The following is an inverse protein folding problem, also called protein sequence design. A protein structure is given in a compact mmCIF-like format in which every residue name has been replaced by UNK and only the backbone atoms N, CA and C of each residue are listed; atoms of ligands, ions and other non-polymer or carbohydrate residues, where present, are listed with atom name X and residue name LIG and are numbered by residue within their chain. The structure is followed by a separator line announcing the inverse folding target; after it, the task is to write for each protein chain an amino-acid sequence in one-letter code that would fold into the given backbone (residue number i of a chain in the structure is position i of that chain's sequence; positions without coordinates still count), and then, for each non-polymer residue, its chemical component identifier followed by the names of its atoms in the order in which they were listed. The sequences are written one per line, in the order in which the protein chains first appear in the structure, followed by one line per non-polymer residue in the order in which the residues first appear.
data_IF_262196774183
#
_entry.id   IF_262196774183
#
_cell.length_a   1.000
_cell.length_b   1.000
_cell.length_c   1.000
_cell.angle_alpha   90.00
_cell.angle_beta   90.00
_cell.angle_gamma   90.00
#
_symmetry.space_group_name_H-M   'P 1'
#
loop_
_entity.id
_entity.type
_entity.pdbx_description
1 polymer ?
#
# COMPACT_ATOMS: atom_id res chain seq x y z
N UNK A 1 -7.17 22.14 -18.43
CA UNK A 1 -6.34 22.69 -17.90
C UNK A 1 -5.43 21.79 -16.63
N UNK A 2 -4.16 22.09 -16.53
CA UNK A 2 -3.77 21.39 -15.45
C UNK A 2 -3.41 22.24 -14.25
N UNK A 3 -4.17 21.76 -13.23
CA UNK A 3 -3.44 22.29 -11.95
C UNK A 3 -2.63 21.64 -11.47
N UNK A 4 -2.20 21.86 -10.43
CA UNK A 4 -0.90 21.91 -9.36
C UNK A 4 -1.11 22.36 -8.11
N UNK A 5 -1.65 21.56 -7.26
CA UNK A 5 -1.44 21.43 -5.37
C UNK A 5 -0.43 22.29 -5.05
N UNK A 6 0.74 21.81 -5.62
CA UNK A 6 1.87 22.07 -5.06
C UNK A 6 3.05 22.29 -5.79
N UNK A 7 4.20 22.98 -5.81
CA UNK A 7 5.45 22.68 -6.83
C UNK A 7 6.39 22.24 -5.86
N UNK A 8 7.31 21.10 -6.08
CA UNK A 8 8.39 20.86 -6.00
C UNK A 8 9.40 20.59 -6.91
N UNK A 9 10.19 21.35 -6.71
CA UNK A 9 11.76 21.75 -7.83
C UNK A 9 12.94 20.68 -7.71
N UNK A 10 13.45 19.95 -6.64
CA UNK A 10 13.91 19.58 -6.35
C UNK A 10 13.17 18.08 -5.80
N UNK A 11 13.36 17.22 -6.57
CA UNK A 11 12.75 16.25 -6.95
C UNK A 11 11.39 15.53 -7.20
N UNK A 12 11.01 14.37 -6.63
CA UNK A 12 9.83 14.33 -7.28
C UNK A 12 8.81 13.40 -6.17
N UNK A 13 7.74 13.62 -6.50
CA UNK A 13 6.73 13.27 -5.08
C UNK A 13 5.68 11.96 -5.75
N UNK A 14 5.30 10.68 -5.09
CA UNK A 14 4.86 9.79 -5.31
C UNK A 14 3.94 9.12 -3.94
N UNK A 15 2.62 8.24 -4.71
CA UNK A 15 2.01 7.44 -3.51
C UNK A 15 1.23 8.20 -3.11
N UNK A 16 0.62 9.58 -3.57
CA UNK A 16 -0.40 10.76 -3.40
C UNK A 16 -1.67 9.75 -2.14
N UNK A 17 -1.75 10.23 -1.31
CA UNK A 17 -3.34 9.80 -0.63
C UNK A 17 -4.06 10.57 -0.03
N UNK A 18 -5.42 10.46 -0.10
CA UNK A 18 -6.44 11.39 0.87
C UNK A 18 -5.57 11.20 1.96
N UNK A 19 -5.60 12.36 3.20
CA UNK A 19 -5.71 11.85 4.72
C UNK A 19 -6.88 11.85 5.22
N UNK A 20 -7.39 10.45 5.86
CA UNK A 20 -8.81 10.12 6.21
C UNK A 20 -9.02 11.33 7.02
N UNK A 21 -10.23 11.79 6.59
CA UNK A 21 -11.26 12.39 6.99
C UNK A 21 -10.85 13.99 7.17
N UNK A 22 -10.28 14.48 6.01
CA UNK A 22 -9.49 15.80 5.65
C UNK A 22 -9.49 15.71 4.31
N UNK A 23 -9.40 16.64 3.07
CA UNK A 23 -9.42 17.19 1.97
C UNK A 23 -8.04 17.26 1.66
N UNK A 24 -7.09 16.97 2.37
CA UNK A 24 -5.61 17.49 2.38
C UNK A 24 -4.76 16.08 1.92
N UNK A 25 -4.35 16.21 1.44
CA UNK A 25 -3.34 14.81 0.38
C UNK A 25 -2.27 14.91 1.49
N UNK A 26 -1.48 13.75 1.16
CA UNK A 26 -0.15 12.94 1.75
C UNK A 26 0.41 12.32 0.61
N UNK A 27 2.24 12.79 0.21
CA UNK A 27 2.51 12.22 -0.45
C UNK A 27 4.18 11.65 -0.19
N UNK A 28 4.85 10.59 -0.68
CA UNK A 28 5.76 10.58 -0.56
C UNK A 28 6.82 11.67 -1.52
N UNK A 29 7.79 12.17 -0.89
CA UNK A 29 8.91 12.95 -1.50
C UNK A 29 9.96 12.34 -1.38
N UNK A 30 10.41 12.42 -2.56
CA UNK A 30 12.03 11.86 -3.04
C UNK A 30 12.93 13.18 -3.31
N UNK A 31 13.60 13.89 -2.69
CA UNK A 31 14.26 14.54 -2.95
C UNK A 31 16.16 14.12 -4.38
N UNK A 32 16.80 15.26 -4.79
CA UNK A 32 17.67 14.68 -5.49
C UNK A 32 18.84 14.24 -4.73
N UNK A 33 18.83 14.10 -3.47
CA UNK A 33 19.64 13.50 -2.66
C UNK A 33 19.36 11.84 -2.25
N UNK A 34 18.70 11.35 -3.04
CA UNK A 34 17.99 9.80 -2.81
C UNK A 34 17.18 10.24 -1.04
N UNK A 35 16.81 11.72 -0.62
CA UNK A 35 16.13 11.10 0.68
C UNK A 35 14.61 11.37 0.31
N UNK A 36 14.09 10.55 1.18
CA UNK A 36 12.63 10.19 1.35
C UNK A 36 11.72 10.19 2.28
N UNK A 37 10.99 11.43 2.74
CA UNK A 37 9.91 11.52 3.69
C UNK A 37 8.77 11.79 3.56
N UNK A 38 8.01 11.23 4.01
CA UNK A 38 6.53 10.98 3.98
C UNK A 38 5.62 13.01 4.40
N UNK A 39 5.01 13.61 3.41
CA UNK A 39 4.73 15.07 3.83
C UNK A 39 3.13 14.95 3.41
N UNK A 40 2.31 16.22 4.45
CA UNK A 40 1.30 16.53 4.37
C UNK A 40 1.00 17.70 3.46
N UNK A 41 -0.22 17.93 2.30
CA UNK A 41 -0.12 18.90 1.66
C UNK A 41 -1.92 19.83 2.14
N UNK A 42 -1.82 20.96 2.01
CA UNK A 42 -2.78 21.60 2.30
C UNK A 42 -2.99 21.50 0.87
N UNK A 43 -4.33 21.43 0.31
CA UNK A 43 -5.18 20.80 -0.89
C UNK A 43 -5.14 22.54 -1.18
N UNK A 44 -5.55 23.65 -0.89
CA UNK A 44 -6.22 24.98 -1.18
C UNK A 44 -5.00 25.64 -0.95
N UNK A 45 -3.73 25.54 -0.55
CA UNK A 45 -2.30 26.57 -0.32
C UNK A 45 -1.19 26.04 -1.00
N UNK A 46 -1.34 24.64 -1.05
CA UNK A 46 0.17 23.42 -1.30
C UNK A 46 0.85 23.55 -0.09
N UNK A 47 0.85 24.37 1.11
CA UNK A 47 2.03 24.56 2.05
C UNK A 47 2.17 22.94 2.63
N UNK A 48 3.48 22.87 3.06
CA UNK A 48 3.42 21.11 3.02
C UNK A 48 3.95 21.33 4.41
N UNK A 49 3.73 19.88 5.08
CA UNK A 49 4.46 19.60 6.27
C UNK A 49 4.71 18.18 7.18
N UNK A 50 6.37 18.10 6.86
CA UNK A 50 6.65 16.46 7.33
C UNK A 50 5.43 15.93 8.51
N UNK A 51 5.46 14.38 7.77
CA UNK A 51 4.17 14.13 8.92
C UNK A 51 5.12 13.07 10.25
N UNK A 52 6.01 11.84 9.22
CA UNK A 52 6.84 11.30 10.15
C UNK A 52 8.10 11.46 10.16
N UNK A 53 8.64 12.31 11.71
CA UNK A 53 10.63 12.33 11.32
C UNK A 53 11.27 11.49 11.03
N UNK A 54 12.52 11.23 10.55
CA UNK A 54 13.32 9.90 11.15
C UNK A 54 12.98 9.27 9.98
N UNK A 55 12.30 8.69 9.31
CA UNK A 55 11.77 7.18 8.32
C UNK A 55 11.60 7.69 7.45
N UNK A 56 12.23 6.81 6.27
CA UNK A 56 12.35 6.77 5.12
C UNK A 56 10.82 5.87 4.51
N UNK A 57 9.62 6.93 4.46
CA UNK A 57 8.78 5.82 4.23
C UNK A 57 9.01 5.76 2.76
N UNK A 58 8.58 4.79 2.36
CA UNK A 58 8.68 4.19 0.56
C UNK A 58 7.35 4.12 0.02
N UNK A 59 6.32 3.12 1.42
CA UNK A 59 4.75 3.09 0.67
C UNK A 59 4.31 3.24 2.24
N UNK A 60 3.37 4.27 2.41
CA UNK A 60 2.26 4.18 3.37
C UNK A 60 0.89 3.76 3.53
N UNK A 61 0.03 3.96 4.02
CA UNK A 61 -1.12 3.04 4.75
C UNK A 61 -1.41 3.76 5.85
N UNK A 62 -2.51 4.11 5.61
CA UNK A 62 -3.54 4.64 6.64
C UNK A 62 -4.30 4.00 6.86
N UNK A 63 -4.26 3.99 8.36
CA UNK A 63 -5.32 2.93 9.27
C UNK A 63 -6.45 3.98 9.79
N UNK A 64 -5.99 5.11 9.97
CA UNK A 64 -7.07 6.39 10.64
C UNK A 64 -5.94 7.69 10.26
N UNK A 65 -6.58 8.73 10.49
CA UNK A 65 -5.83 10.17 10.56
C UNK A 65 -4.90 10.65 11.67
N UNK A 66 -4.95 9.30 12.44
CA UNK A 66 -3.56 9.55 13.86
C UNK A 66 -2.62 8.38 13.62
N UNK A 67 -3.36 6.96 12.71
CA UNK A 67 -2.10 6.24 12.68
C UNK A 67 -2.02 5.85 11.12
N UNK A 68 -0.70 5.38 11.29
CA UNK A 68 -0.07 5.06 9.76
C UNK A 68 0.90 3.22 10.01
N UNK A 69 0.46 2.67 8.90
CA UNK A 69 1.45 1.40 8.68
C UNK A 69 1.90 1.71 7.57
N UNK A 70 3.32 1.65 7.53
CA UNK A 70 4.22 2.03 6.21
C UNK A 70 5.32 1.07 5.99
N UNK A 71 5.52 0.76 4.22
CA UNK A 71 6.79 -0.12 4.61
C UNK A 71 8.08 1.47 4.31
N UNK A 72 8.72 1.24 5.38
CA UNK A 72 10.06 1.92 5.47
C UNK A 72 11.29 1.50 4.78
N UNK A 73 12.06 2.33 4.48
CA UNK A 73 13.38 1.98 3.29
C UNK A 73 14.18 1.64 4.90
N UNK A 74 14.45 0.04 5.09
CA UNK A 74 15.42 -0.47 6.07
C UNK A 74 16.97 -0.92 5.68
N UNK A 75 17.41 -0.99 6.28
CA UNK A 75 19.20 -0.86 5.44
C UNK A 75 19.49 -2.32 4.73
N UNK A 76 18.19 -3.30 4.77
CA UNK A 76 18.68 -4.32 3.91
C UNK A 76 17.23 -4.48 2.92
N UNK A 77 16.22 -4.22 3.39
CA UNK A 77 14.82 -4.83 3.20
C UNK A 77 14.06 -3.62 3.27
N UNK A 78 12.66 -3.57 2.32
CA UNK A 78 11.43 -2.93 3.46
C UNK A 78 11.14 -3.48 4.82
N UNK A 79 10.95 -2.40 5.53
CA UNK A 79 10.44 -2.96 6.85
C UNK A 79 9.02 -2.31 7.21
N UNK A 80 8.43 -3.05 8.07
CA UNK A 80 6.93 -2.76 8.13
C UNK A 80 6.86 -1.75 9.58
N UNK A 81 6.26 -1.01 9.86
CA UNK A 81 6.53 -0.14 11.10
C UNK A 81 5.13 0.43 10.82
N UNK A 82 4.50 0.75 12.34
CA UNK A 82 3.64 1.45 12.77
C UNK A 82 3.70 2.74 13.04
N UNK A 83 3.32 3.85 12.83
CA UNK A 83 3.64 5.38 13.19
C UNK A 83 1.98 5.96 13.93
N UNK A 84 2.28 6.09 15.34
CA UNK A 84 1.46 6.87 15.88
C UNK A 84 1.46 8.26 16.16
N UNK A 85 0.72 9.00 14.91
CA UNK A 85 0.76 10.62 15.00
C UNK A 85 0.91 11.65 15.90
N UNK A 86 -0.23 10.84 17.35
CA UNK A 86 -0.78 11.76 18.78
C UNK A 86 0.64 11.45 19.50
N UNK A 87 1.08 9.99 19.45
CA UNK A 87 1.96 10.01 20.37
C UNK A 87 3.47 9.56 20.14
N UNK A 88 3.75 10.14 18.81
CA UNK A 88 5.01 10.95 17.64
C UNK A 88 6.15 9.40 18.13
N UNK A 89 4.92 7.84 18.09
CA UNK A 89 6.38 7.07 18.61
C UNK A 89 5.71 5.99 16.95
N UNK A 90 6.91 5.12 16.87
CA UNK A 90 7.52 4.35 15.34
C UNK A 90 7.31 2.72 16.02
N UNK A 91 7.01 2.25 15.33
CA UNK A 91 7.24 0.65 16.23
C UNK A 91 7.51 -0.18 14.80
N UNK A 92 8.78 -0.37 14.79
CA UNK A 92 9.33 -1.71 14.19
C UNK A 92 8.52 -2.92 14.23
N UNK A 93 7.21 -3.74 12.84
CA UNK A 93 6.68 -4.87 13.50
C UNK A 93 7.20 -5.95 12.70
N UNK A 94 8.04 -5.74 11.40
CA UNK A 94 8.17 -6.90 10.50
C UNK A 94 9.23 -6.34 9.45
N UNK A 95 9.92 -7.43 8.94
CA UNK A 95 11.14 -6.94 8.29
C UNK A 95 11.16 -8.00 6.91
N UNK A 96 11.65 -7.67 5.99
CA UNK A 96 11.57 -8.17 4.65
C UNK A 96 10.13 -8.05 3.92
N UNK A 97 9.82 -6.77 3.54
CA UNK A 97 8.05 -6.94 3.37
C UNK A 97 8.21 -6.89 2.00
N UNK A 98 7.06 -6.65 1.44
CA UNK A 98 6.63 -5.99 0.10
C UNK A 98 6.29 -4.69 -0.02
N UNK A 99 5.97 -4.32 -1.09
CA UNK A 99 5.43 -2.47 -1.13
C UNK A 99 4.11 -2.34 -1.04
N UNK A 100 3.26 -3.71 -1.15
CA UNK A 100 1.61 -3.80 -0.97
C UNK A 100 1.13 -4.06 0.00
N UNK A 101 0.97 -2.86 0.70
CA UNK A 101 -0.39 -2.30 2.04
C UNK A 101 -1.38 -2.23 1.94
N UNK A 102 -2.60 -2.91 2.25
CA UNK A 102 -3.59 -2.57 2.42
C UNK A 102 -4.62 -3.02 3.45
N UNK A 103 -5.75 -1.75 3.73
CA UNK A 103 -6.78 -2.39 4.81
C UNK A 103 -7.48 -3.66 4.55
N UNK A 104 -7.79 -4.14 5.06
CA UNK A 104 -8.52 -5.29 4.84
C UNK A 104 -10.25 -4.76 4.94
N UNK A 105 -10.88 -4.79 3.96
CA UNK A 105 -12.40 -4.54 4.04
C UNK A 105 -12.86 -4.63 4.89
N UNK A 106 -13.70 -4.03 5.79
CA UNK A 106 -14.57 -4.45 6.77
C UNK A 106 -14.18 -5.10 8.08
N UNK A 107 -12.80 -5.33 8.25
CA UNK A 107 -12.57 -5.34 9.64
C UNK A 107 -11.23 -4.57 10.32
N UNK A 108 -10.74 -4.80 11.38
CA UNK A 108 -9.97 -3.92 12.02
C UNK A 108 -8.39 -4.09 11.56
N UNK A 109 -7.83 -4.80 10.55
CA UNK A 109 -6.66 -5.26 10.17
C UNK A 109 -6.56 -4.75 8.58
N UNK A 110 -5.27 -4.72 8.46
CA UNK A 110 -4.24 -4.40 7.42
C UNK A 110 -3.58 -5.74 6.87
N UNK A 111 -3.50 -5.82 5.59
CA UNK A 111 -2.43 -6.90 4.86
C UNK A 111 -1.23 -6.42 4.39
N UNK A 112 0.12 -6.98 4.74
CA UNK A 112 1.33 -7.09 3.68
C UNK A 112 1.63 -8.39 3.48
N UNK A 113 2.33 -8.22 2.35
CA UNK A 113 3.32 -9.11 2.09
C UNK A 113 4.28 -9.65 2.57
N UNK A 114 4.73 -10.70 2.97
CA UNK A 114 6.02 -11.44 3.38
C UNK A 114 6.96 -12.10 2.76
N UNK A 115 8.31 -11.29 2.75
CA UNK A 115 8.99 -12.13 1.52
C UNK A 115 10.45 -12.99 2.26
N UNK A 116 10.27 -13.29 3.40
CA UNK A 116 11.25 -14.06 4.15
C UNK A 116 10.93 -15.50 3.96
N UNK A 117 10.00 -16.14 2.87
CA UNK A 117 10.47 -17.45 1.83
C UNK A 117 10.57 -16.96 0.82
N UNK A 118 11.01 -18.01 -0.11
CA UNK A 118 10.92 -17.88 -1.25
C UNK A 118 10.22 -17.83 -2.36
N UNK A 119 8.37 -18.69 -1.71
CA UNK A 119 7.15 -18.06 -2.27
C UNK A 119 6.68 -17.04 -0.87
N UNK A 120 6.75 -16.39 -1.86
CA UNK A 120 5.99 -14.69 -0.65
C UNK A 120 4.64 -15.39 -0.15
N UNK A 121 4.22 -14.41 1.15
CA UNK A 121 3.23 -15.18 1.80
C UNK A 121 2.39 -13.72 1.83
N UNK A 122 1.07 -13.46 1.71
CA UNK A 122 0.04 -12.90 2.25
C UNK A 122 -0.31 -12.78 3.49
N UNK A 123 0.24 -11.56 4.23
CA UNK A 123 -0.55 -11.76 6.46
C UNK A 123 -1.18 -10.84 6.56
N UNK A 124 -2.00 -10.87 7.75
CA UNK A 124 -2.60 -9.89 8.31
C UNK A 124 -2.40 -9.29 9.31
N UNK A 125 -2.52 -8.20 9.71
CA UNK A 125 -1.85 -7.85 11.35
C UNK A 125 -3.17 -7.13 11.56
N UNK A 126 -3.96 -7.09 12.97
CA UNK A 126 -4.86 -6.68 13.60
C UNK A 126 -4.22 -5.41 14.28
N UNK A 127 -4.63 -3.98 14.10
CA UNK A 127 -4.30 -3.05 14.07
C UNK A 127 -4.03 -2.55 15.74
N UNK A 128 -4.73 -3.07 16.42
CA UNK A 128 -5.50 -3.00 17.82
C UNK A 128 -4.36 -3.77 19.07
N UNK A 129 -4.12 -5.10 18.18
CA UNK A 129 -3.15 -6.45 19.01
C UNK A 129 -2.30 -6.52 18.61
N UNK A 130 -2.34 -5.78 17.06
CA UNK A 130 -0.87 -6.28 16.81
C UNK A 130 -0.56 -7.80 16.17
N UNK A 131 -1.52 -8.42 16.43
CA UNK A 131 -1.96 -10.18 15.80
C UNK A 131 -1.24 -10.42 14.88
N UNK A 132 -0.39 -11.14 14.32
CA UNK A 132 0.41 -11.09 12.54
C UNK A 132 -0.01 -12.68 12.64
N UNK A 133 -1.34 -12.86 11.31
CA UNK A 133 -1.37 -14.30 10.88
C UNK A 133 -1.29 -13.83 9.54
N UNK A 134 -0.54 -15.48 9.35
CA UNK A 134 -0.68 -15.67 7.48
C UNK A 134 -2.45 -15.96 7.18
N UNK A 135 -2.32 -15.36 5.58
CA UNK A 135 -3.41 -15.42 4.93
C UNK A 135 -3.40 -16.66 3.90
N UNK A 136 -2.61 -16.51 3.54
CA UNK A 136 -2.15 -17.23 2.02
C UNK A 136 -1.14 -17.51 1.08
N UNK A 137 -0.55 -18.11 0.58
CA UNK A 137 0.87 -17.75 -0.27
C UNK A 137 0.12 -17.02 -1.63
N UNK A 138 1.07 -15.95 -2.03
CA UNK A 138 0.65 -15.75 -3.69
C UNK A 138 1.05 -16.76 -4.81
N UNK A 139 0.28 -16.83 -5.98
CA UNK A 139 0.60 -17.27 -7.29
C UNK A 139 1.76 -16.30 -7.65
N UNK A 140 3.00 -17.56 -7.37
CA UNK A 140 3.77 -17.15 -7.72
C UNK A 140 4.51 -15.55 -7.00
N UNK A 141 5.86 -14.61 -7.43
CA UNK A 141 5.85 -13.95 -6.61
C UNK A 141 5.37 -12.26 -7.10
N UNK A 142 4.35 -12.48 -7.11
CA UNK A 142 3.65 -10.72 -7.54
C UNK A 142 2.95 -10.00 -6.40
N UNK A 143 3.43 -9.43 -6.25
CA UNK A 143 3.19 -8.29 -4.81
C UNK A 143 1.86 -7.71 -4.63
N UNK A 144 1.38 -7.29 -6.68
CA UNK A 144 0.51 -6.22 -6.52
C UNK A 144 -1.08 -7.17 -6.17
N UNK A 145 -1.31 -6.50 -4.95
CA UNK A 145 -2.62 -7.12 -4.88
C UNK A 145 -3.77 -5.93 -4.16
N UNK A 146 -5.05 -6.29 -4.33
CA UNK A 146 -6.17 -5.64 -3.69
C UNK A 146 -7.21 -6.49 -3.04
N UNK A 147 -7.84 -5.94 -2.36
CA UNK A 147 -9.04 -6.22 -1.59
C UNK A 147 -10.72 -5.84 -2.37
N UNK A 148 -11.52 -7.01 -2.53
CA UNK A 148 -12.60 -6.55 -2.94
C UNK A 148 -13.66 -6.13 -1.98
N UNK A 149 -13.43 -7.53 -1.00
CA UNK A 149 -14.17 -7.66 -0.03
C UNK A 149 -13.65 -7.63 1.09
N UNK A 150 -13.66 -8.15 2.58
CA UNK A 150 -13.10 -9.00 3.81
C UNK A 150 -12.49 -10.45 2.92
N UNK A 151 -13.22 -10.63 2.65
CA UNK A 151 -12.87 -12.52 1.94
C UNK A 151 -12.08 -12.65 1.19
N UNK A 152 -12.15 -11.50 -0.32
CA UNK A 152 -11.75 -11.78 -1.74
C UNK A 152 -11.19 -10.88 -1.76
N UNK A 153 -9.80 -11.60 -2.22
CA UNK A 153 -8.56 -10.75 -2.56
C UNK A 153 -7.81 -11.04 -3.84
N UNK A 154 -7.60 -9.93 -4.87
CA UNK A 154 -7.34 -10.13 -6.47
C UNK A 154 -5.76 -9.65 -6.41
N UNK A 155 -5.15 -10.63 -7.26
CA UNK A 155 -3.40 -10.34 -7.39
C UNK A 155 -3.70 -10.08 -8.72
N UNK A 156 -2.71 -8.74 -9.18
CA UNK A 156 -2.19 -8.65 -10.56
C UNK A 156 -0.88 -9.48 -10.93
N UNK A 157 -1.37 -10.34 -11.79
CA UNK A 157 0.13 -11.16 -12.49
C UNK A 157 0.31 -11.14 -13.85
N UNK A 158 1.24 -10.72 -14.26
CA UNK A 158 1.56 -9.72 -15.58
C UNK A 158 -0.04 -9.37 -16.45
N UNK A 159 -0.61 -9.47 -17.35
CA UNK A 159 -1.49 -9.19 -17.78
C UNK A 159 -2.76 -10.16 -16.91
N UNK A 160 -3.15 -10.80 -16.23
CA UNK A 160 -4.18 -11.78 -15.69
C UNK A 160 -4.13 -10.76 -14.08
N UNK A 161 -5.63 -10.62 -13.77
CA UNK A 161 -5.90 -10.65 -12.64
C UNK A 161 -6.69 -12.28 -12.09
N UNK A 162 -6.06 -12.47 -11.11
CA UNK A 162 -6.27 -13.99 -10.00
C UNK A 162 -6.73 -13.15 -8.95
N UNK A 163 -7.76 -13.81 -8.38
CA UNK A 163 -8.75 -14.00 -7.42
C UNK A 163 -8.84 -15.34 -6.38
N UNK A 164 -8.73 -15.29 -5.09
CA UNK A 164 -8.90 -15.77 -3.92
C UNK A 164 -9.46 -15.31 -2.83
N UNK A 165 -10.30 -16.42 -2.53
CA UNK A 165 -11.22 -16.46 -1.70
C UNK A 165 -11.04 -17.03 -0.19
N UNK A 166 -10.48 -16.49 0.36
CA UNK A 166 -9.78 -17.11 1.56
C UNK A 166 -10.29 -17.84 2.63
N UNK A 167 -12.15 -18.16 2.70
CA UNK A 167 -12.35 -18.93 3.46
C UNK A 167 -12.73 -20.11 2.45
N UNK A 168 -12.64 -20.64 1.16
CA UNK A 168 -13.16 -21.16 0.27
C UNK A 168 -12.23 -22.06 -0.22
N UNK A 169 -11.22 -21.06 -1.04
CA UNK A 169 -9.89 -21.26 -1.70
C UNK A 169 -9.12 -21.67 -1.26
N UNK A 170 -8.74 -23.38 -2.14
CA UNK A 170 -7.03 -23.28 -1.52
C UNK A 170 -5.90 -22.75 -2.96
N UNK A 171 -6.83 -22.56 -3.97
CA UNK A 171 -6.11 -22.09 -5.09
C UNK A 171 -6.35 -20.87 -5.95
N UNK A 172 -5.31 -20.02 -6.26
CA UNK A 172 -6.15 -18.66 -7.02
C UNK A 172 -6.69 -19.44 -7.85
N UNK A 173 -7.75 -18.35 -8.80
CA UNK A 173 -8.44 -18.81 -9.82
C UNK A 173 -8.86 -17.45 -10.03
N UNK A 174 -8.43 -18.04 -11.91
CA UNK A 174 -8.45 -16.73 -12.97
C UNK A 174 -9.61 -15.71 -12.88
N UNK A 175 -9.52 -14.28 -12.53
CA UNK A 175 -10.91 -13.64 -13.28
C UNK A 175 -10.91 -13.38 -14.04
N UNK A 176 -10.19 -12.29 -14.76
CA UNK A 176 -9.50 -12.22 -15.41
C UNK A 176 -8.43 -12.42 -16.70
N UNK A 177 -8.73 -12.91 -17.79
CA UNK A 177 -7.33 -13.51 -18.51
C UNK A 177 -7.03 -12.31 -19.67
N UNK A 178 -5.92 -12.68 -20.16
CA UNK A 178 -4.55 -11.96 -21.15
C UNK A 178 -5.86 -11.69 -22.09
N UNK A 179 -5.71 -12.17 -22.99
CA UNK A 179 -7.26 -11.65 -24.29
C UNK A 179 -7.79 -10.32 -24.23
N UNK A 180 -7.95 -10.13 -22.81
CA UNK A 180 -9.10 -8.50 -22.42
C UNK A 180 -8.81 -7.85 -22.29
N UNK A 181 -7.43 -7.60 -21.84
CA UNK A 181 -6.72 -6.49 -21.82
C UNK A 181 -5.54 -6.36 -23.10
N UNK A 182 -5.42 -5.14 -23.64
CA UNK A 182 -4.57 -4.69 -23.85
C UNK A 182 -3.36 -4.22 -23.82
N UNK A 183 -2.80 -4.92 -22.73
CA UNK A 183 -1.48 -4.16 -21.71
C UNK A 183 -1.30 -5.89 -21.79
N UNK A 184 0.50 -5.45 -21.61
CA UNK A 184 1.59 -6.64 -21.03
C UNK A 184 1.48 -7.01 -19.89
N UNK A 185 1.87 -5.61 -18.97
CA UNK A 185 2.16 -6.23 -17.55
C UNK A 185 1.15 -4.99 -16.72
N UNK A 186 0.39 -6.06 -15.68
CA UNK A 186 0.05 -5.27 -14.52
C UNK A 186 0.92 -4.56 -13.52
N UNK A 187 1.51 -3.35 -12.96
CA UNK A 187 2.33 -2.57 -12.21
C UNK A 187 1.42 -2.92 -11.13
N UNK A 188 0.64 -2.16 -11.15
CA UNK A 188 -0.43 -1.78 -10.03
C UNK A 188 -1.85 -2.39 -10.04
N UNK A 189 -2.60 -2.35 -9.01
CA UNK A 189 -3.65 -2.68 -8.98
C UNK A 189 -4.59 -2.01 -7.34
N UNK A 190 -5.33 -1.47 -7.70
CA UNK A 190 -6.30 -0.76 -6.65
C UNK A 190 -7.71 -0.84 -7.12
N UNK A 191 -8.59 -0.90 -5.53
CA UNK A 191 -10.31 -1.08 -5.96
C UNK A 191 -10.85 0.35 -5.37
N UNK A 192 -12.00 1.13 -6.21
CA UNK A 192 -12.40 1.81 -5.41
C UNK A 192 -13.33 2.42 -3.84
N UNK A 193 -13.30 3.07 -3.43
CA UNK A 193 -13.43 3.22 -1.71
C UNK A 193 -15.20 2.12 -1.69
N UNK A 194 -16.09 2.44 -2.87
CA UNK A 194 -17.40 2.15 -2.85
C UNK A 194 -17.24 0.61 -3.91
N UNK A 195 -16.10 0.20 -3.99
CA UNK A 195 -15.78 -1.26 -4.35
C UNK A 195 -16.83 -1.67 -5.70
N UNK A 196 -16.77 -1.14 -7.01
CA UNK A 196 -17.52 -1.04 -7.84
C UNK A 196 -16.77 -0.95 -8.69
N UNK A 197 -15.07 -0.48 -9.15
CA UNK A 197 -14.51 -0.33 -10.04
C UNK A 197 -12.95 -0.78 -9.66
N UNK A 198 -12.38 -1.13 -10.64
CA UNK A 198 -10.87 -1.87 -10.31
C UNK A 198 -10.03 -0.52 -11.43
N UNK A 199 -8.97 -0.23 -10.80
CA UNK A 199 -7.46 0.66 -11.83
C UNK A 199 -6.56 0.02 -11.35
N UNK A 200 -6.35 -0.25 -12.93
CA UNK A 200 -4.65 -0.68 -13.14
C UNK A 200 -3.60 0.24 -14.13
N UNK A 201 -2.31 -0.02 -13.34
CA UNK A 201 -1.44 0.68 -14.31
C UNK A 201 -0.84 -0.53 -14.83
N UNK A 202 -1.11 -0.24 -16.58
CA UNK A 202 -0.19 -1.02 -17.59
C UNK A 202 0.87 -0.83 -17.93
N UNK A 203 1.79 -1.35 -18.26
CA UNK A 203 2.73 -1.38 -18.46
C UNK A 203 2.60 -2.26 -20.18
#
# INVERSE_FOLDING_TARGET
IKEFINYSPEGGEYSPQRIPGTDDISAVRLDNTGLQRFYKYDINTGNSKEIIRNLEVAYPLWASNKLLFSAVIGEKSLELVKSDLKNKTNVLLEKNIGRSLHCIPGTNSISFISKKKPQWEIFSIDITTLTINKITNLDDNYEDIAWISKDVVLQAKKNQLLQFNIKTDSVWKELINEDSLQIQNISRITISPDRTKIAIVGE
#
